data_IF_400035298996
#
_entry.id   IF_400035298996
#
_cell.length_a   1.000
_cell.length_b   1.000
_cell.length_c   1.000
_cell.angle_alpha   90.00
_cell.angle_beta   90.00
_cell.angle_gamma   90.00
#
_symmetry.space_group_name_H-M   'P 1'
#
loop_
_entity.id
_entity.type
_entity.pdbx_description
1 polymer ?
#
# COMPACT_ATOMS: atom_id res chain seq x y z
N UNK A 1 41.63 17.62 -32.05
CA UNK A 1 42.83 17.45 -32.70
C UNK A 1 44.18 17.36 -31.87
N UNK A 2 44.92 16.08 -31.92
CA UNK A 2 45.22 15.81 -33.05
C UNK A 2 45.71 13.80 -32.95
N UNK A 3 45.65 13.14 -33.81
CA UNK A 3 45.77 11.99 -33.84
C UNK A 3 47.75 11.07 -32.82
N UNK A 4 47.53 10.58 -32.79
CA UNK A 4 47.65 8.42 -33.16
C UNK A 4 47.74 7.72 -32.48
N UNK A 5 47.39 6.98 -32.03
CA UNK A 5 47.36 4.94 -32.79
C UNK A 5 48.45 4.47 -31.64
N UNK A 6 48.71 2.86 -31.93
CA UNK A 6 48.67 2.04 -32.53
C UNK A 6 48.08 0.84 -31.66
N UNK A 7 47.84 -0.34 -32.39
CA UNK A 7 47.36 -1.31 -32.29
C UNK A 7 48.48 -2.64 -31.54
N UNK A 8 48.05 -3.68 -31.30
CA UNK A 8 48.42 -4.90 -30.99
C UNK A 8 47.79 -6.28 -31.27
N UNK A 9 47.64 -7.11 -32.05
CA UNK A 9 47.05 -8.81 -32.21
C UNK A 9 47.68 -9.53 -32.49
N UNK A 10 47.59 -10.72 -31.43
CA UNK A 10 47.32 -12.10 -32.08
C UNK A 10 48.08 -13.02 -32.40
N UNK A 11 48.79 -13.94 -31.14
CA UNK A 11 48.92 -15.64 -32.11
C UNK A 11 49.61 -16.46 -32.35
N UNK A 12 49.69 -17.59 -31.92
CA UNK A 12 50.39 -18.80 -31.90
C UNK A 12 49.48 -19.47 -31.24
N UNK A 13 48.79 -20.84 -31.43
CA UNK A 13 49.19 -21.93 -32.78
C UNK A 13 50.43 -23.29 -31.50
N UNK A 14 50.06 -24.05 -31.33
CA UNK A 14 49.15 -25.03 -31.03
C UNK A 14 49.79 -26.41 -32.21
N UNK A 15 50.22 -27.72 -31.40
CA UNK A 15 50.63 -28.90 -32.43
C UNK A 15 49.99 -30.02 -31.18
N UNK A 16 50.14 -31.22 -31.83
CA UNK A 16 49.18 -32.40 -30.78
C UNK A 16 49.91 -33.48 -30.93
N UNK A 17 49.24 -34.39 -30.45
CA UNK A 17 49.86 -36.31 -31.01
C UNK A 17 50.59 -36.51 -30.07
N UNK A 18 51.35 -38.29 -29.54
CA UNK A 18 50.34 -39.61 -30.08
C UNK A 18 49.98 -40.59 -28.82
N UNK A 19 49.53 -41.42 -29.40
CA UNK A 19 48.63 -42.99 -28.48
C UNK A 19 50.29 -44.20 -27.97
N UNK A 20 49.97 -44.62 -27.33
CA UNK A 20 48.65 -45.87 -27.60
C UNK A 20 48.95 -46.70 -26.39
N UNK A 21 47.54 -47.46 -26.00
CA UNK A 21 47.75 -49.40 -25.84
C UNK A 21 47.95 -50.13 -24.51
N UNK A 22 47.62 -51.04 -23.78
CA UNK A 22 47.82 -52.38 -23.22
C UNK A 22 47.56 -52.87 -21.78
N UNK A 23 46.88 -53.47 -21.69
CA UNK A 23 46.09 -54.86 -20.46
C UNK A 23 45.36 -53.68 -20.00
N UNK A 24 44.10 -54.89 -19.31
CA UNK A 24 44.30 -56.25 -18.32
C UNK A 24 45.05 -55.96 -17.07
N UNK A 25 44.03 -56.52 -15.79
CA UNK A 25 42.91 -57.56 -15.75
C UNK A 25 42.32 -57.48 -14.36
N UNK A 26 40.95 -58.22 -13.84
CA UNK A 26 40.88 -59.25 -13.60
C UNK A 26 39.07 -59.63 -13.41
N UNK A 27 38.85 -60.78 -12.98
CA UNK A 27 38.00 -61.64 -12.86
C UNK A 27 36.81 -61.23 -11.52
N UNK A 28 35.63 -60.76 -11.85
CA UNK A 28 34.19 -61.23 -10.92
C UNK A 28 33.59 -61.74 -9.61
N UNK A 29 32.84 -61.15 -9.37
CA UNK A 29 31.51 -62.06 -8.05
C UNK A 29 30.57 -60.85 -8.40
N UNK A 30 29.42 -61.99 -7.85
CA UNK A 30 27.89 -61.88 -8.25
C UNK A 30 27.25 -61.94 -6.91
N UNK A 31 25.70 -61.40 -7.20
CA UNK A 31 24.60 -61.58 -6.09
C UNK A 31 24.81 -60.13 -5.23
N UNK A 32 23.58 -59.75 -4.41
CA UNK A 32 22.60 -59.89 -4.29
C UNK A 32 21.63 -58.76 -4.73
N UNK A 33 19.81 -59.07 -4.93
CA UNK A 33 19.23 -57.94 -4.53
C UNK A 33 18.09 -58.11 -3.64
N UNK A 34 18.49 -57.12 -2.67
CA UNK A 34 18.05 -56.70 -1.25
C UNK A 34 17.16 -55.65 -1.42
N UNK A 35 15.78 -55.85 -1.75
CA UNK A 35 14.69 -54.78 -1.20
C UNK A 35 14.21 -54.10 0.21
N UNK A 36 14.25 -53.20 1.12
CA UNK A 36 12.95 -52.99 1.51
C UNK A 36 12.61 -51.33 1.64
N UNK A 37 11.39 -51.00 1.38
CA UNK A 37 10.98 -49.97 2.15
C UNK A 37 10.99 -48.52 1.60
N UNK A 38 10.39 -48.33 1.13
CA UNK A 38 10.57 -45.99 0.69
C UNK A 38 9.75 -45.77 1.94
N UNK A 39 10.27 -44.56 2.36
CA UNK A 39 9.92 -43.98 2.93
C UNK A 39 8.44 -42.99 2.68
N UNK A 40 7.09 -42.74 3.53
CA UNK A 40 5.71 -42.19 3.17
C UNK A 40 6.31 -40.68 2.18
N UNK A 41 5.57 -40.42 1.49
CA UNK A 41 5.27 -39.47 0.62
C UNK A 41 4.51 -38.54 1.51
N UNK A 42 5.50 -37.35 1.58
CA UNK A 42 4.65 -36.39 2.62
C UNK A 42 3.93 -35.56 1.27
N UNK A 43 2.45 -35.58 2.17
CA UNK A 43 1.45 -34.82 0.95
C UNK A 43 1.40 -33.43 0.83
N UNK A 44 2.25 -32.93 -0.15
CA UNK A 44 2.43 -31.77 -0.75
C UNK A 44 1.02 -30.91 0.01
N UNK A 45 0.58 -29.99 0.68
CA UNK A 45 -0.22 -29.34 0.32
C UNK A 45 0.25 -27.84 -0.12
N UNK A 46 -0.81 -28.02 -1.16
CA UNK A 46 -0.62 -26.69 -1.90
C UNK A 46 -1.93 -25.69 -1.89
N UNK A 47 -1.44 -24.73 -0.28
CA UNK A 47 -2.28 -23.72 0.40
C UNK A 47 -2.03 -22.72 -0.48
N UNK A 48 -3.04 -22.60 -1.38
CA UNK A 48 -3.02 -21.86 -2.56
C UNK A 48 -3.63 -20.66 -1.97
N UNK A 49 -2.70 -19.61 -1.40
CA UNK A 49 -2.72 -18.55 -0.65
C UNK A 49 -3.84 -17.56 -1.67
N UNK A 50 -4.83 -17.81 -2.13
CA UNK A 50 -5.84 -16.72 -2.45
C UNK A 50 -5.97 -15.71 -2.12
N UNK A 51 -5.33 -15.07 -2.73
CA UNK A 51 -4.96 -13.32 -2.13
C UNK A 51 -6.58 -12.69 -1.86
N UNK A 52 -7.53 -12.56 -0.79
CA UNK A 52 -8.33 -11.90 -0.63
C UNK A 52 -8.10 -10.57 -1.19
N UNK A 53 -8.91 -9.40 -1.71
CA UNK A 53 -8.41 -8.25 -1.89
C UNK A 53 -8.63 -7.62 -0.79
N UNK A 54 -7.77 -7.19 0.07
CA UNK A 54 -7.64 -6.35 1.42
C UNK A 54 -8.78 -5.11 1.61
N UNK A 55 -9.15 -4.84 0.35
CA UNK A 55 -9.54 -3.65 0.43
C UNK A 55 -10.88 -3.78 0.61
N UNK A 56 -11.65 -4.61 1.41
CA UNK A 56 -12.98 -4.42 2.35
C UNK A 56 -12.50 -5.22 3.81
N UNK A 57 -11.34 -5.32 4.45
CA UNK A 57 -11.10 -5.83 5.88
C UNK A 57 -11.96 -4.40 6.56
N UNK A 58 -11.54 -3.27 6.38
CA UNK A 58 -12.39 -2.35 7.24
C UNK A 58 -13.37 -2.07 7.20
N UNK A 59 -14.46 -2.20 8.26
CA UNK A 59 -15.42 -1.89 7.62
C UNK A 59 -16.26 -1.58 8.44
N UNK A 60 -17.33 -0.16 8.29
CA UNK A 60 -18.38 0.30 9.55
C UNK A 60 -19.19 -0.29 10.28
N UNK A 61 -19.13 -0.07 11.47
CA UNK A 61 -19.96 -0.77 12.42
C UNK A 61 -18.83 -1.57 13.05
N UNK A 62 -18.26 -2.60 12.49
CA UNK A 62 -17.23 -3.58 12.73
C UNK A 62 -16.66 -2.73 13.81
N UNK A 63 -16.40 -3.72 15.50
CA UNK A 63 -14.95 -3.23 16.33
C UNK A 63 -13.97 -3.94 16.07
N UNK A 64 -12.77 -3.83 16.31
CA UNK A 64 -11.45 -4.13 15.84
C UNK A 64 -10.56 -4.40 17.48
N UNK A 65 -10.21 -5.24 17.88
CA UNK A 65 -9.20 -5.65 19.01
C UNK A 65 -7.85 -5.36 18.50
N UNK A 66 -7.11 -4.54 19.00
CA UNK A 66 -5.02 -4.65 18.55
C UNK A 66 -4.67 -3.65 19.70
N UNK A 67 -3.40 -3.45 20.01
CA UNK A 67 -2.86 -2.51 20.39
C UNK A 67 -2.82 -1.08 19.80
N UNK A 68 -2.17 -0.24 20.42
CA UNK A 68 -1.57 1.29 19.95
C UNK A 68 -0.22 1.42 20.38
N UNK A 69 0.68 1.85 19.74
CA UNK A 69 1.95 2.31 19.94
C UNK A 69 2.41 3.39 19.44
N UNK A 70 3.15 4.40 19.67
CA UNK A 70 3.49 5.87 18.87
C UNK A 70 4.72 6.18 18.03
N UNK A 71 4.29 6.90 17.39
CA UNK A 71 5.61 7.76 16.71
C UNK A 71 5.72 8.57 16.75
N UNK A 72 7.07 9.71 15.97
CA UNK A 72 7.42 11.01 15.79
C UNK A 72 6.68 10.80 14.22
N UNK A 73 5.93 11.74 14.03
CA UNK A 73 5.16 11.91 13.28
C UNK A 73 4.70 13.89 12.87
N UNK A 74 4.89 14.11 11.38
CA UNK A 74 4.61 15.54 11.21
C UNK A 74 3.27 15.70 10.28
N UNK A 75 2.58 14.68 9.79
CA UNK A 75 1.27 15.04 9.46
C UNK A 75 1.45 14.56 7.68
N UNK A 76 2.27 13.88 7.41
CA UNK A 76 2.86 13.65 5.93
C UNK A 76 2.56 11.83 5.92
N UNK A 77 3.80 11.46 5.93
CA UNK A 77 3.06 9.42 5.54
C UNK A 77 2.96 8.95 4.21
N UNK A 78 2.78 7.79 3.97
CA UNK A 78 2.69 7.04 2.92
C UNK A 78 1.28 7.60 1.89
N UNK A 79 0.30 8.24 2.85
CA UNK A 79 -0.79 9.05 2.00
C UNK A 79 -0.66 10.52 1.29
N UNK A 80 0.36 10.48 1.50
CA UNK A 80 1.17 11.56 0.14
C UNK A 80 0.45 13.12 0.73
N UNK A 81 0.08 13.43 1.88
CA UNK A 81 -0.77 14.50 2.66
C UNK A 81 0.82 15.56 2.88
N UNK A 82 0.38 16.94 2.82
CA UNK A 82 1.39 17.87 3.29
C UNK A 82 2.05 17.67 4.98
N UNK A 83 2.67 17.88 5.46
CA UNK A 83 3.23 17.86 6.63
C UNK A 83 2.53 19.13 7.32
N UNK A 84 2.03 18.98 8.91
CA UNK A 84 1.27 19.90 9.15
C UNK A 84 -0.15 19.79 9.57
N UNK A 85 -0.98 20.87 9.79
CA UNK A 85 -2.54 20.65 10.63
C UNK A 85 -2.42 19.96 12.22
N UNK A 86 -3.77 19.14 11.92
CA UNK A 86 -3.62 18.17 13.26
C UNK A 86 -3.35 17.29 13.73
N UNK A 87 -2.30 16.90 14.60
CA UNK A 87 -1.85 15.70 14.30
C UNK A 87 -2.47 14.60 15.13
N UNK A 88 -3.86 14.53 15.36
CA UNK A 88 -4.59 13.60 15.87
C UNK A 88 -4.62 12.68 14.54
N UNK A 89 -3.80 11.94 14.33
CA UNK A 89 -3.21 10.93 13.29
C UNK A 89 -2.79 9.42 13.23
N UNK A 90 -3.01 8.96 12.94
CA UNK A 90 -2.18 7.44 12.63
C UNK A 90 -1.38 6.87 11.63
N UNK A 91 -0.79 5.70 11.91
CA UNK A 91 -0.15 4.86 10.91
C UNK A 91 -1.08 3.10 11.09
N UNK A 92 -1.15 2.73 9.21
CA UNK A 92 -1.66 1.75 10.05
C UNK A 92 -0.70 0.29 9.58
N UNK A 93 -0.85 -1.08 9.71
CA UNK A 93 -0.11 -2.06 9.04
C UNK A 93 -0.74 -2.38 7.66
N UNK A 94 -0.20 -2.73 7.07
CA UNK A 94 -0.27 -3.09 5.02
C UNK A 94 -1.79 -3.47 5.06
N UNK A 95 -2.58 -4.86 5.65
CA UNK A 95 -3.82 -5.09 5.60
C UNK A 95 -4.64 -4.06 6.31
N UNK A 96 -4.44 -3.59 7.03
CA UNK A 96 -5.72 -2.42 7.06
C UNK A 96 -5.64 -1.19 6.79
N UNK A 97 -4.02 -0.98 6.18
CA UNK A 97 -3.70 0.07 4.93
C UNK A 97 -4.54 -0.07 3.93
N UNK A 98 -4.89 -1.33 3.25
CA UNK A 98 -5.99 -1.60 2.24
C UNK A 98 -5.51 -1.42 0.82
N UNK A 99 -4.18 -0.62 0.72
CA UNK A 99 -3.51 -0.42 -1.01
C UNK A 99 -3.76 1.06 -0.89
N UNK A 100 -4.16 1.83 0.50
CA UNK A 100 -3.90 3.16 0.92
C UNK A 100 -5.73 3.62 0.34
N UNK A 101 -6.49 2.61 0.58
CA UNK A 101 -7.99 2.57 0.66
C UNK A 101 -8.16 3.58 2.01
N UNK A 102 -7.43 3.14 3.01
CA UNK A 102 -8.05 4.11 4.30
C UNK A 102 -7.18 5.22 4.37
N UNK A 103 -6.53 5.36 3.46
CA UNK A 103 -5.91 7.19 3.41
C UNK A 103 -7.10 8.00 3.62
N UNK A 104 -6.98 8.91 4.74
CA UNK A 104 -7.88 10.27 4.63
C UNK A 104 -9.07 9.28 5.64
N UNK A 105 -9.51 8.36 5.94
CA UNK A 105 -10.22 8.06 6.71
C UNK A 105 -10.01 8.31 7.87
N UNK A 106 -11.25 8.17 9.24
CA UNK A 106 -11.27 8.18 10.52
C UNK A 106 -11.74 7.42 11.43
N UNK A 107 -10.91 7.09 12.37
CA UNK A 107 -10.70 5.69 12.77
C UNK A 107 -11.46 6.35 14.78
N UNK A 108 -12.25 6.15 15.07
CA UNK A 108 -12.80 6.27 16.80
C UNK A 108 -11.23 5.03 17.49
N UNK A 109 -10.87 5.57 18.49
CA UNK A 109 -9.93 4.67 19.17
C UNK A 109 -9.96 4.81 20.62
N UNK A 110 -10.34 3.43 21.12
CA UNK A 110 -10.49 3.34 22.87
C UNK A 110 -9.51 2.83 23.57
N UNK A 111 -8.90 3.69 24.29
CA UNK A 111 -8.10 2.83 25.19
C UNK A 111 -8.24 2.73 26.43
N UNK A 112 -7.59 1.91 27.69
CA UNK A 112 -7.98 1.68 28.71
C UNK A 112 -8.38 2.84 29.31
N UNK A 113 -9.28 2.72 30.80
CA UNK A 113 -10.58 3.34 31.06
C UNK A 113 -11.64 3.58 30.08
N UNK A 114 -11.82 3.72 28.92
CA UNK A 114 -12.98 3.88 27.87
C UNK A 114 -12.52 5.13 27.05
N UNK A 115 -11.08 6.17 27.67
CA UNK A 115 -11.27 7.10 27.19
C UNK A 115 -10.85 7.05 25.57
N UNK A 116 -11.56 7.91 24.94
CA UNK A 116 -11.62 7.58 22.99
C UNK A 116 -10.78 8.83 22.58
N UNK A 117 -10.68 8.59 21.43
CA UNK A 117 -10.17 9.77 20.31
C UNK A 117 -10.78 8.89 18.99
N UNK A 118 -10.50 10.15 18.19
CA UNK A 118 -10.46 10.20 16.98
C UNK A 118 -9.48 10.43 16.22
N UNK A 119 -9.12 9.54 15.26
CA UNK A 119 -7.64 10.08 14.40
C UNK A 119 -7.93 9.66 13.13
N UNK A 120 -7.54 10.47 12.06
CA UNK A 120 -7.31 10.72 10.42
C UNK A 120 -5.75 9.22 10.48
N UNK A 121 -6.18 8.62 9.33
CA UNK A 121 -5.28 7.67 8.94
C UNK A 121 -4.50 8.52 7.86
N UNK A 122 -2.97 9.03 7.76
CA UNK A 122 -2.22 9.21 7.35
C UNK A 122 -0.99 8.21 6.61
N UNK A 123 -0.61 7.44 7.34
CA UNK A 123 0.43 6.41 7.04
C UNK A 123 -0.07 4.57 7.18
N UNK A 124 1.37 4.31 6.77
CA UNK A 124 1.71 2.94 6.64
C UNK A 124 2.84 2.26 7.34
N UNK A 125 2.19 2.06 8.64
CA UNK A 125 3.47 1.20 9.53
C UNK A 125 4.22 0.21 8.77
N UNK A 126 4.99 0.44 8.57
CA UNK A 126 6.06 -1.02 8.11
C UNK A 126 5.65 -2.62 8.76
N UNK A 127 5.44 -3.40 7.87
CA UNK A 127 5.60 -4.83 8.71
C UNK A 127 7.44 -5.63 9.44
N UNK A 128 7.40 -5.75 10.48
CA UNK A 128 8.37 -6.51 10.91
C UNK A 128 8.65 -7.55 11.71
N UNK A 129 9.45 -8.01 12.41
CA UNK A 129 9.75 -9.10 13.42
C UNK A 129 9.87 -8.44 14.67
N UNK A 130 9.47 -9.18 16.06
CA UNK A 130 9.91 -8.77 17.16
C UNK A 130 9.11 -7.52 17.68
N UNK A 131 9.55 -6.53 17.73
CA UNK A 131 8.96 -5.39 18.70
C UNK A 131 8.76 -3.84 17.11
N UNK A 132 9.54 -4.16 16.04
CA UNK A 132 9.44 -3.48 14.56
C UNK A 132 8.35 -3.56 14.12
N UNK A 133 7.95 -2.34 13.85
CA UNK A 133 6.71 -2.49 12.52
C UNK A 133 5.10 -2.98 13.39
N UNK A 134 4.12 -2.79 12.67
CA UNK A 134 2.81 -2.86 13.01
C UNK A 134 2.05 -4.51 12.40
N UNK A 135 1.54 -5.13 13.46
CA UNK A 135 0.93 -6.46 13.07
C UNK A 135 -0.42 -6.24 12.93
N UNK A 136 -1.33 -6.90 12.36
CA UNK A 136 -2.49 -6.49 11.76
C UNK A 136 -3.37 -5.93 13.36
N UNK A 137 -4.22 -5.24 12.68
CA UNK A 137 -5.02 -4.37 13.98
C UNK A 137 -4.23 -3.43 15.30
N UNK A 138 -2.99 -3.78 14.58
CA UNK A 138 -2.55 -2.53 15.23
C UNK A 138 -2.59 -0.84 14.56
N UNK A 139 -2.58 -0.29 15.21
CA UNK A 139 -2.77 1.33 15.01
C UNK A 139 -1.23 2.11 15.46
N UNK A 140 -0.21 3.20 14.58
CA UNK A 140 0.68 3.60 15.61
C UNK A 140 0.39 5.03 15.26
N UNK A 141 0.12 4.95 16.21
CA UNK A 141 -0.27 6.75 16.68
C UNK A 141 0.46 7.57 16.84
N UNK A 142 0.55 9.25 16.72
CA UNK A 142 1.13 10.26 16.78
C UNK A 142 1.60 9.89 18.44
N UNK A 143 2.77 10.81 18.43
CA UNK A 143 2.70 10.73 20.16
C UNK A 143 1.65 11.97 20.67
N UNK A 144 1.48 12.99 20.30
CA UNK A 144 0.17 13.72 20.39
C UNK A 144 -1.32 12.66 20.40
N UNK A 145 -1.62 12.27 19.82
CA UNK A 145 -2.47 11.33 19.82
C UNK A 145 -2.50 10.11 20.83
N UNK A 146 -1.61 9.55 20.98
CA UNK A 146 -1.35 9.03 22.32
C UNK A 146 -1.18 9.23 23.70
N UNK A 147 -0.89 10.77 23.33
CA UNK A 147 -0.68 11.13 24.79
C UNK A 147 -1.88 11.74 25.59
N UNK A 148 -3.00 12.20 24.12
CA UNK A 148 -3.96 12.78 24.49
C UNK A 148 -5.25 11.15 24.93
N UNK A 149 -4.69 10.26 24.36
CA UNK A 149 -5.29 8.94 24.96
C UNK A 149 -5.22 8.40 26.00
N UNK A 150 -3.47 8.09 26.36
CA UNK A 150 -3.04 7.60 27.47
C UNK A 150 -1.58 8.33 27.58
N UNK A 151 -1.98 9.05 28.54
CA UNK A 151 -0.40 9.56 29.12
C UNK A 151 0.16 8.85 29.81
N UNK A 152 1.67 9.52 29.07
CA UNK A 152 3.25 8.54 29.37
C UNK A 152 3.21 7.40 28.76
N UNK A 153 2.64 6.61 28.51
CA UNK A 153 2.05 5.20 28.03
C UNK A 153 2.69 5.26 26.38
N UNK A 154 3.82 3.95 26.29
CA UNK A 154 4.40 3.81 25.03
C UNK A 154 3.77 3.03 23.98
N UNK A 155 2.84 1.64 25.02
CA UNK A 155 2.32 0.62 24.16
C UNK A 155 0.82 0.65 25.35
N UNK A 156 -0.67 0.64 24.65
CA UNK A 156 -1.74 0.14 25.02
C UNK A 156 -2.62 -0.84 24.12
N UNK A 157 -3.31 -1.45 24.68
CA UNK A 157 -4.26 -2.21 24.25
C UNK A 157 -5.55 -1.22 24.15
N UNK A 158 -5.95 -1.76 22.90
CA UNK A 158 -7.08 -0.61 22.48
C UNK A 158 -8.07 -1.14 21.57
N UNK A 159 -9.51 -0.86 21.37
CA UNK A 159 -10.20 -1.42 20.63
C UNK A 159 -11.18 0.11 19.57
N UNK A 160 -11.03 -0.57 18.58
CA UNK A 160 -11.11 0.90 17.07
C UNK A 160 -12.06 0.48 16.32
N UNK A 161 -12.29 1.12 15.42
CA UNK A 161 -14.00 1.49 14.83
C UNK A 161 -13.50 2.22 13.28
N UNK A 162 -13.98 2.14 12.53
CA UNK A 162 -14.21 3.67 11.41
C UNK A 162 -15.36 3.77 11.67
N UNK A 163 -15.23 5.67 11.34
CA UNK A 163 -16.28 6.32 11.60
C UNK A 163 -16.41 7.73 10.82
N UNK A 164 -17.65 8.06 10.76
CA UNK A 164 -18.32 9.26 9.17
C UNK A 164 -18.24 10.08 10.47
N UNK A 165 -16.92 11.10 10.45
CA UNK A 165 -17.50 12.56 11.10
C UNK A 165 -18.15 13.61 10.48
N UNK A 166 -18.65 14.49 10.76
CA UNK A 166 -19.15 15.99 10.45
C UNK A 166 -17.71 16.36 10.01
N UNK A 167 -17.57 16.55 8.77
CA UNK A 167 -16.26 17.70 8.68
C UNK A 167 -16.29 18.97 8.57
N UNK A 168 -15.67 20.41 8.37
CA UNK A 168 -16.02 21.15 8.05
C UNK A 168 -15.81 21.39 6.63
N UNK A 169 -16.49 21.99 5.46
CA UNK A 169 -16.59 22.09 4.00
C UNK A 169 -16.51 20.74 3.29
N UNK A 170 -16.85 21.38 2.38
CA UNK A 170 -17.14 19.76 1.11
C UNK A 170 -16.08 18.71 0.63
N UNK A 171 -16.07 17.67 0.08
CA UNK A 171 -14.74 16.57 -0.57
C UNK A 171 -13.74 17.84 -1.12
N UNK A 172 -12.40 17.36 -1.20
CA UNK A 172 -11.41 18.26 -1.87
C UNK A 172 -10.51 17.52 -2.97
N UNK A 173 -9.83 18.51 -4.01
CA UNK A 173 -9.36 17.77 -4.81
C UNK A 173 -7.93 18.64 -5.10
N UNK A 174 -6.49 17.61 -5.51
CA UNK A 174 -5.61 17.98 -5.42
C UNK A 174 -4.53 17.31 -6.55
N UNK A 175 -4.47 17.96 -7.62
CA UNK A 175 -3.45 16.65 -8.31
C UNK A 175 -2.09 16.74 -8.27
N UNK A 176 -1.48 16.10 -8.74
CA UNK A 176 -0.35 15.78 -8.48
C UNK A 176 0.82 16.28 -9.09
N UNK A 177 1.87 16.99 -8.94
CA UNK A 177 2.95 17.36 -9.33
C UNK A 177 3.38 17.04 -10.60
N UNK A 178 4.09 17.55 -11.28
CA UNK A 178 4.01 16.44 -13.32
C UNK A 178 2.68 16.27 -13.93
N UNK A 179 1.19 16.34 -12.92
CA UNK A 179 0.29 16.12 -13.62
C UNK A 179 -0.29 16.87 -14.98
N UNK A 180 -0.33 16.60 -16.11
CA UNK A 180 -0.85 17.04 -17.03
C UNK A 180 -1.91 16.73 -18.06
N UNK A 181 -2.36 17.25 -19.04
CA UNK A 181 -3.44 16.59 -20.12
C UNK A 181 -2.67 15.22 -20.86
N UNK A 182 -1.86 14.51 -20.45
CA UNK A 182 -1.17 13.12 -21.01
C UNK A 182 -1.01 12.07 -20.25
N UNK A 183 -0.62 12.33 -18.89
CA UNK A 183 -0.71 12.08 -17.59
C UNK A 183 -1.68 13.01 -16.36
N UNK A 184 -2.30 11.96 -15.26
CA UNK A 184 -2.19 13.12 -14.53
C UNK A 184 -2.86 11.54 -13.13
N UNK A 185 -2.16 11.70 -11.65
CA UNK A 185 -2.87 11.61 -10.83
C UNK A 185 -3.69 12.89 -9.94
N UNK A 186 -4.93 12.30 -9.13
CA UNK A 186 -5.85 13.36 -8.65
C UNK A 186 -5.53 12.43 -6.88
N UNK A 187 -5.48 13.16 -5.73
CA UNK A 187 -5.86 12.87 -4.77
C UNK A 187 -7.27 13.81 -4.25
N UNK A 188 -8.10 12.45 -3.91
CA UNK A 188 -9.12 13.22 -2.85
C UNK A 188 -8.67 13.18 -1.77
N UNK A 189 -9.37 14.49 -0.95
CA UNK A 189 -9.02 15.03 0.50
C UNK A 189 -10.31 15.17 1.16
N UNK A 190 -10.41 15.74 2.31
CA UNK A 190 -11.57 15.99 3.26
C UNK A 190 -13.04 15.35 2.62
N UNK A 191 -12.41 13.51 2.68
CA UNK A 191 -13.80 13.30 2.48
C UNK A 191 -13.80 12.12 4.14
N UNK A 192 -15.11 12.48 4.33
CA UNK A 192 -15.61 11.64 5.69
C UNK A 192 -15.92 10.24 5.98
N UNK A 193 -16.00 9.41 4.24
CA UNK A 193 -15.58 8.10 4.35
C UNK A 193 -14.70 7.74 3.54
N UNK A 194 -14.06 6.34 3.40
CA UNK A 194 -12.99 5.96 2.37
C UNK A 194 -13.50 5.88 1.27
N UNK A 195 -12.37 6.43 0.26
CA UNK A 195 -12.89 6.51 -1.49
C UNK A 195 -12.89 5.36 -2.03
N UNK A 196 -13.49 4.46 -2.70
CA UNK A 196 -13.87 3.28 -3.30
C UNK A 196 -13.07 3.38 -4.50
N UNK A 197 -14.12 4.04 -5.44
CA UNK A 197 -13.83 4.35 -7.01
C UNK A 197 -13.12 6.10 -6.89
N UNK A 198 -12.58 6.63 -7.86
CA UNK A 198 -12.51 8.05 -8.60
C UNK A 198 -12.69 7.18 -10.41
N UNK A 199 -13.72 8.38 -11.01
CA UNK A 199 -13.67 7.94 -12.37
C UNK A 199 -13.31 9.75 -12.70
N UNK A 200 -13.20 9.80 -14.07
CA UNK A 200 -12.73 11.12 -14.76
C UNK A 200 -14.18 10.91 -15.87
N UNK A 201 -14.89 12.03 -16.35
CA UNK A 201 -15.79 12.11 -17.29
C UNK A 201 -14.83 12.42 -18.96
N UNK A 202 -15.49 11.63 -19.59
CA UNK A 202 -14.57 11.58 -21.56
C UNK A 202 -15.95 11.71 -21.94
N UNK A 203 -15.65 11.83 -23.30
CA UNK A 203 -16.80 11.37 -24.56
C UNK A 203 -17.40 10.40 -24.22
N UNK A 204 -17.17 9.02 -24.59
CA UNK A 204 -16.92 7.55 -24.36
C UNK A 204 -17.80 7.75 -22.54
N UNK A 205 -18.28 8.12 -22.08
CA UNK A 205 -18.22 7.75 -20.79
C UNK A 205 -17.93 8.50 -19.58
N UNK A 206 -18.00 7.41 -18.60
CA UNK A 206 -17.08 7.27 -17.16
C UNK A 206 -15.59 6.30 -17.37
N UNK A 207 -14.49 6.82 -16.92
CA UNK A 207 -13.31 6.18 -17.04
C UNK A 207 -12.90 6.31 -15.55
N UNK A 208 -13.15 4.83 -15.11
CA UNK A 208 -12.33 4.55 -13.85
C UNK A 208 -10.82 4.68 -13.37
N UNK A 209 -10.45 5.25 -12.95
CA UNK A 209 -8.94 5.78 -12.18
C UNK A 209 -8.10 4.63 -11.66
N UNK A 210 -6.77 4.30 -11.81
CA UNK A 210 -6.77 3.33 -10.81
C UNK A 210 -5.99 4.16 -9.30
N UNK A 211 -6.08 3.48 -8.17
CA UNK A 211 -5.98 4.28 -7.17
C UNK A 211 -4.16 3.39 -6.72
N UNK A 212 -3.41 4.31 -6.44
CA UNK A 212 -1.99 3.82 -5.62
C UNK A 212 -1.80 3.74 -4.18
N UNK A 213 -1.01 2.60 -3.79
CA UNK A 213 -0.54 2.64 -2.30
C UNK A 213 -0.03 3.83 -2.21
N UNK A 214 0.48 4.92 -2.66
CA UNK A 214 0.28 6.06 -2.02
C UNK A 214 -0.23 7.42 -2.46
N UNK A 215 -1.83 6.86 -2.26
CA UNK A 215 -3.46 7.68 -2.17
C UNK A 215 -3.16 8.88 -3.23
N UNK A 216 -2.95 8.45 -4.84
CA UNK A 216 -3.32 8.68 -6.04
C UNK A 216 -4.35 8.37 -6.64
N UNK A 217 -5.27 8.50 -7.70
CA UNK A 217 -5.56 7.72 -8.56
C UNK A 217 -5.45 8.50 -9.78
N UNK A 218 -4.50 7.67 -10.70
CA UNK A 218 -4.03 7.84 -11.67
C UNK A 218 -4.99 7.64 -13.56
N UNK A 219 -4.69 8.13 -13.96
CA UNK A 219 -5.14 8.26 -15.75
C UNK A 219 -3.88 7.83 -16.37
N UNK A 220 -3.34 6.80 -17.04
CA UNK A 220 -2.10 6.90 -16.97
C UNK A 220 -1.43 6.95 -18.37
N UNK A 221 -2.70 7.44 -19.58
CA UNK A 221 -2.73 7.93 -20.64
C UNK A 221 -3.70 9.61 -20.94
N UNK A 222 -3.98 10.15 -19.88
CA UNK A 222 -4.46 11.77 -19.79
C UNK A 222 -5.97 10.68 -20.02
N UNK A 223 -6.48 10.18 -19.77
CA UNK A 223 -7.95 9.90 -20.34
C UNK A 223 -8.76 10.68 -18.94
N UNK A 224 -9.46 12.05 -19.60
CA UNK A 224 -10.34 12.68 -18.84
C UNK A 224 -9.65 13.62 -17.38
N UNK A 225 -8.28 13.81 -17.37
CA UNK A 225 -7.84 14.74 -16.79
C UNK A 225 -8.23 15.70 -17.08
N UNK A 226 -8.43 16.72 -16.14
CA UNK A 226 -9.27 17.94 -15.51
C UNK A 226 -10.55 18.23 -16.34
N UNK A 227 -11.47 17.06 -16.11
CA UNK A 227 -12.53 17.07 -16.50
C UNK A 227 -13.64 17.13 -15.20
N UNK A 228 -14.72 16.37 -14.78
CA UNK A 228 -15.57 16.22 -14.25
C UNK A 228 -14.99 15.15 -13.44
N UNK A 229 -14.63 15.00 -12.16
CA UNK A 229 -14.96 13.78 -11.52
C UNK A 229 -15.71 13.57 -10.63
N UNK A 230 -16.05 12.25 -10.90
CA UNK A 230 -16.90 11.03 -9.84
C UNK A 230 -16.39 10.20 -8.98
N UNK A 231 -16.92 10.59 -7.67
CA UNK A 231 -15.98 9.30 -6.59
C UNK A 231 -17.09 9.13 -6.17
N UNK A 232 -17.02 7.73 -5.50
CA UNK A 232 -17.61 6.34 -4.77
C UNK A 232 -17.25 5.98 -3.78
N UNK A 233 -17.64 6.65 -2.87
CA UNK A 233 -17.38 5.28 -0.94
C UNK A 233 -17.86 4.53 -1.36
N UNK A 234 -16.96 3.79 -0.19
CA UNK A 234 -16.93 2.26 0.47
C UNK A 234 -18.45 1.94 1.07
N UNK A 235 -19.70 2.92 0.83
CA UNK A 235 -20.85 2.78 1.13
C UNK A 235 -21.53 3.10 -0.55
N UNK A 236 -20.92 3.02 -1.38
CA UNK A 236 -21.83 3.34 -3.00
C UNK A 236 -22.07 4.46 -2.95
N UNK A 237 -21.87 5.45 -2.22
CA UNK A 237 -22.84 7.27 -2.34
C UNK A 237 -21.53 7.90 -3.18
N UNK A 238 -22.35 8.32 -3.70
CA UNK A 238 -21.54 9.13 -5.36
C UNK A 238 -21.57 10.83 -4.94
N UNK A 239 -20.51 11.05 -5.20
CA UNK A 239 -20.20 12.65 -5.94
C UNK A 239 -19.89 13.09 -7.07
N UNK A 240 -20.13 13.79 -7.44
CA UNK A 240 -20.30 14.25 -9.29
C UNK A 240 -19.61 16.00 -9.11
N UNK A 241 -18.23 16.06 -9.11
CA UNK A 241 -17.91 17.72 -9.27
C UNK A 241 -17.07 18.20 -10.67
N UNK A 242 -17.61 19.04 -11.10
CA UNK A 242 -17.68 19.72 -12.36
C UNK A 242 -16.46 20.72 -12.02
N UNK A 243 -15.68 21.07 -13.66
CA UNK A 243 -14.66 21.93 -13.14
C UNK A 243 -13.79 22.18 -12.20
N UNK A 244 -12.92 20.76 -12.10
CA UNK A 244 -11.67 20.34 -11.18
C UNK A 244 -10.50 20.70 -12.27
N UNK A 245 -9.63 22.15 -12.71
CA UNK A 245 -8.33 21.75 -12.91
C UNK A 245 -7.67 20.72 -12.78
N UNK A 246 -6.63 20.96 -13.54
CA UNK A 246 -5.30 19.87 -13.03
C UNK A 246 -4.68 21.27 -12.81
N UNK A 247 -4.35 20.89 -11.17
CA UNK A 247 -3.64 21.59 -10.37
C UNK A 247 -3.14 21.27 -9.30
N UNK A 248 -1.90 21.84 -8.74
CA UNK A 248 -1.78 21.30 -7.03
C UNK A 248 -1.93 22.09 -6.23
N UNK A 249 -3.24 22.99 -6.26
CA UNK A 249 -3.76 24.13 -5.31
C UNK A 249 -5.01 22.84 -4.78
N UNK A 250 -5.20 23.34 -3.89
CA UNK A 250 -6.47 22.38 -3.34
C UNK A 250 -7.60 23.38 -3.83
N UNK A 251 -8.61 21.98 -4.22
CA UNK A 251 -9.77 23.00 -4.90
C UNK A 251 -11.25 22.04 -4.29
N UNK A 252 -11.95 22.83 -3.83
CA UNK A 252 -12.90 22.36 -2.74
C UNK A 252 -14.56 21.91 -4.36
N UNK A 253 -14.90 20.60 -4.24
CA UNK A 253 -15.83 20.42 -4.36
C UNK A 253 -17.20 20.71 -3.78
N UNK A 254 -18.41 20.46 -4.70
CA UNK A 254 -19.56 21.23 -4.17
C UNK A 254 -20.03 20.58 -2.66
N UNK A 255 -20.20 19.17 -2.14
CA UNK A 255 -20.78 18.89 -1.06
C UNK A 255 -19.77 17.76 -0.87
N UNK A 256 -19.63 17.28 0.72
CA UNK A 256 -19.49 16.23 1.46
C UNK A 256 -20.38 14.76 0.99
N UNK A 257 -19.62 14.22 1.26
CA UNK A 257 -20.58 12.73 1.44
C UNK A 257 -21.54 12.68 2.30
N UNK A 258 -22.74 11.56 2.58
CA UNK A 258 -23.40 11.57 3.49
C UNK A 258 -22.93 10.57 4.49
N UNK A 259 -23.85 10.75 5.92
CA UNK A 259 -22.74 10.41 6.89
C UNK A 259 -23.01 8.15 6.90
N UNK A 260 -22.79 7.78 8.03
CA UNK A 260 -22.70 6.09 7.75
C UNK A 260 -22.25 5.82 9.89
#
# INVERSE_FOLDING_TARGET
MTRSRVFGIRAAAAVAALALVGGGVYFAQSSSAANPAAEPAATGSTVSAAATDSKDRIKFGKKYQGVATSYAADGSGACNFKPGGSMMIAALNAPDYQGALMCGAYVKVTGPGGKSIRVKIVDRCPSGTGTSGCRVNQLDLSRQAMNKLAPGQGKINVTWRLVSPKLKGPVQYVYEKGSTKWWCGVQVRNHRNPIRTVEFKTAGGWHKVARRDYNFFESKNGKGCGNTIRITDVKGNRLVDKGIKISTKVQKGKKQLPAV
#
